data_IF_832468176497
#
_entry.id   IF_832468176497
#
_cell.length_a   1.000
_cell.length_b   1.000
_cell.length_c   1.000
_cell.angle_alpha   90.00
_cell.angle_beta   90.00
_cell.angle_gamma   90.00
#
_symmetry.space_group_name_H-M   'P 1'
#
loop_
_entity.id
_entity.type
_entity.pdbx_description
1 polymer ?
#
# COMPACT_ATOMS: atom_id res chain seq x y z
N UNK A 1 1.01 57.66 0.68
CA UNK A 1 1.52 56.19 1.32
C UNK A 1 0.15 55.22 1.62
N UNK A 2 -0.83 55.15 0.94
CA UNK A 2 -1.88 53.93 1.96
C UNK A 2 -2.10 52.67 1.21
N UNK A 3 -1.12 52.25 0.12
CA UNK A 3 -1.63 51.23 -0.48
C UNK A 3 -0.73 49.66 -0.29
N UNK A 4 0.52 50.53 0.04
CA UNK A 4 0.94 49.12 0.28
C UNK A 4 0.98 47.89 1.78
N UNK A 5 0.54 48.60 2.57
CA UNK A 5 -0.29 47.38 3.63
C UNK A 5 -1.21 46.35 3.48
N UNK A 6 -2.06 46.48 2.28
CA UNK A 6 -3.23 45.97 1.43
C UNK A 6 -2.20 44.28 1.09
N UNK A 7 -0.68 45.14 0.01
CA UNK A 7 -0.04 44.59 -0.57
C UNK A 7 0.24 42.61 0.16
N UNK A 8 0.82 43.28 1.35
CA UNK A 8 1.69 42.47 2.04
C UNK A 8 0.05 40.79 2.88
N UNK A 9 -0.68 41.81 3.38
CA UNK A 9 -1.92 40.71 4.09
C UNK A 9 -2.27 39.87 2.59
N UNK A 10 -2.28 40.34 1.81
CA UNK A 10 -2.97 39.11 0.57
C UNK A 10 -2.01 37.99 0.59
N UNK A 11 -0.30 38.23 0.43
CA UNK A 11 0.80 37.07 0.03
C UNK A 11 1.15 36.30 1.78
N UNK A 12 0.26 36.56 2.75
CA UNK A 12 0.00 36.04 4.02
C UNK A 12 -0.70 34.80 4.00
N UNK A 13 -2.11 35.97 3.71
CA UNK A 13 -3.07 34.42 3.05
C UNK A 13 -2.99 33.38 2.36
N UNK A 14 -2.60 33.53 1.03
CA UNK A 14 -1.94 33.09 0.02
C UNK A 14 -0.83 31.56 -0.02
N UNK A 15 -0.09 32.02 1.47
CA UNK A 15 0.72 30.79 1.74
C UNK A 15 -0.25 29.96 2.57
N UNK A 16 -1.14 30.57 3.04
CA UNK A 16 -1.96 29.26 4.27
C UNK A 16 -2.17 28.24 3.80
N UNK A 17 -2.58 27.97 2.28
CA UNK A 17 -3.46 26.96 1.39
C UNK A 17 -2.71 26.18 1.18
N UNK A 18 -1.35 26.23 1.17
CA UNK A 18 -0.45 24.78 0.59
C UNK A 18 0.09 24.26 1.65
N UNK A 19 -0.65 24.33 3.09
CA UNK A 19 -0.88 22.44 3.80
C UNK A 19 -1.12 21.51 2.85
N UNK A 20 -0.52 21.21 1.99
CA UNK A 20 -1.51 19.92 1.96
C UNK A 20 -1.30 19.04 2.26
N UNK A 21 -2.44 18.30 3.13
CA UNK A 21 -2.51 17.35 3.87
C UNK A 21 -1.95 15.96 3.83
N UNK A 22 -0.67 16.31 3.88
CA UNK A 22 -0.02 14.71 3.40
C UNK A 22 -0.93 13.49 4.12
N UNK A 23 -1.22 12.21 3.66
CA UNK A 23 -1.71 11.64 3.65
C UNK A 23 -1.39 10.61 4.77
N UNK A 24 -1.65 9.83 5.86
CA UNK A 24 -1.02 9.38 6.93
C UNK A 24 -1.45 8.06 6.66
N UNK A 25 -0.19 6.86 6.36
CA UNK A 25 -0.43 5.72 6.64
C UNK A 25 -0.46 4.78 8.07
N UNK A 26 -1.74 4.98 8.60
CA UNK A 26 -2.10 5.19 9.89
C UNK A 26 -2.54 3.49 10.59
N UNK A 27 -2.54 3.02 9.71
CA UNK A 27 -2.10 1.04 10.35
C UNK A 27 -2.64 0.24 8.63
N UNK A 28 -1.70 -0.96 8.80
CA UNK A 28 -1.44 -1.74 8.11
C UNK A 28 -1.67 -3.62 8.60
N UNK A 29 -2.99 -3.95 8.26
CA UNK A 29 -3.65 -5.43 8.74
C UNK A 29 -3.48 -6.11 7.25
N UNK A 30 -3.26 -7.31 8.16
CA UNK A 30 -3.49 -8.54 6.89
C UNK A 30 -4.65 -9.15 7.91
N UNK A 31 -5.49 -10.03 7.24
CA UNK A 31 -6.20 -10.95 7.52
C UNK A 31 -6.37 -12.36 6.55
N UNK A 32 -6.30 -13.46 7.33
CA UNK A 32 -6.48 -14.44 6.46
C UNK A 32 -7.87 -15.41 6.23
N UNK A 33 -7.96 -16.26 5.32
CA UNK A 33 -9.14 -17.25 5.44
C UNK A 33 -8.64 -18.44 4.43
N UNK A 34 -9.57 -18.99 4.32
CA UNK A 34 -9.54 -20.72 3.70
C UNK A 34 -8.93 -20.58 2.02
N UNK A 35 -9.09 -19.19 1.08
CA UNK A 35 -8.18 -19.65 0.17
C UNK A 35 -8.06 -18.18 -0.14
N UNK A 36 -8.22 -17.31 0.87
CA UNK A 36 -7.23 -16.02 0.34
C UNK A 36 -6.87 -14.69 1.16
N UNK A 37 -6.56 -13.77 1.09
CA UNK A 37 -5.85 -12.93 2.49
C UNK A 37 -6.23 -11.46 1.48
N UNK A 38 -6.27 -11.19 2.90
CA UNK A 38 -6.91 -9.33 2.60
C UNK A 38 -5.78 -8.61 3.52
N UNK A 39 -5.28 -7.44 2.78
CA UNK A 39 -4.47 -6.72 3.59
C UNK A 39 -4.71 -5.08 3.23
N UNK A 40 -5.47 -4.67 4.70
CA UNK A 40 -5.94 -3.23 4.80
C UNK A 40 -4.74 -2.46 5.21
N UNK A 41 -4.84 -1.45 4.60
CA UNK A 41 -4.50 -0.17 4.40
C UNK A 41 -4.35 1.30 4.62
N UNK A 42 -4.80 1.96 5.81
CA UNK A 42 -5.76 2.76 6.36
C UNK A 42 -4.96 3.88 5.76
N UNK A 43 -5.26 5.07 5.28
CA UNK A 43 -4.91 6.11 4.99
C UNK A 43 -3.89 6.46 3.84
N UNK A 44 -4.46 5.53 2.94
CA UNK A 44 -3.56 5.13 1.21
C UNK A 44 -5.01 5.53 0.45
N UNK A 45 -5.16 7.06 0.04
CA UNK A 45 -5.80 7.69 -0.42
C UNK A 45 -5.47 8.03 -2.34
N UNK A 46 -4.18 8.55 -1.76
CA UNK A 46 -3.14 8.76 -3.12
C UNK A 46 -2.08 7.02 -3.24
N UNK A 47 -2.81 6.55 -4.25
CA UNK A 47 -1.60 5.48 -4.21
C UNK A 47 -1.73 4.75 -5.59
N UNK A 48 -0.95 4.17 -5.77
CA UNK A 48 -0.20 2.85 -7.01
C UNK A 48 0.09 1.49 -6.64
N UNK A 49 0.14 0.73 -7.65
CA UNK A 49 0.46 -0.64 -7.39
C UNK A 49 1.26 -1.08 -8.90
N UNK A 50 2.40 -1.48 -8.05
CA UNK A 50 3.44 -1.99 -9.00
C UNK A 50 3.93 -3.74 -8.87
N UNK A 51 3.88 -4.59 -9.59
CA UNK A 51 4.54 -6.20 -9.81
C UNK A 51 6.27 -5.74 -9.41
N UNK A 52 6.69 -6.36 -8.53
CA UNK A 52 8.39 -6.34 -8.82
C UNK A 52 8.46 -7.93 -9.17
N UNK A 53 8.79 -7.75 -10.43
CA UNK A 53 9.31 -9.11 -10.94
C UNK A 53 10.76 -9.59 -9.90
N UNK A 54 10.89 -11.01 -9.72
CA UNK A 54 12.16 -11.84 -9.49
C UNK A 54 13.32 -11.17 -9.64
N UNK A 55 14.31 -10.84 -9.08
CA UNK A 55 15.98 -9.98 -9.44
C UNK A 55 15.79 -8.73 -9.05
N UNK A 56 14.34 -8.39 -8.42
CA UNK A 56 14.48 -6.82 -7.52
C UNK A 56 14.79 -7.12 -6.26
N UNK A 57 15.61 -5.77 -5.53
CA UNK A 57 15.88 -6.22 -4.58
C UNK A 57 14.94 -6.37 -3.11
N UNK A 58 13.33 -6.23 -3.79
CA UNK A 58 12.68 -6.91 -3.14
C UNK A 58 11.69 -7.78 -3.58
N UNK A 59 12.67 -9.41 -3.46
CA UNK A 59 11.82 -9.88 -4.53
C UNK A 59 10.43 -10.42 -4.29
N UNK A 60 9.66 -10.89 -5.25
CA UNK A 60 8.43 -11.20 -5.53
C UNK A 60 7.31 -10.71 -4.79
N UNK A 61 7.20 -8.86 -5.20
CA UNK A 61 6.00 -8.79 -4.48
C UNK A 61 5.32 -7.68 -5.05
N UNK A 62 4.07 -7.65 -4.67
CA UNK A 62 3.21 -6.35 -4.94
C UNK A 62 3.58 -5.34 -3.96
N UNK A 63 4.00 -4.49 -4.82
CA UNK A 63 4.35 -2.44 -4.11
C UNK A 63 3.05 -1.96 -4.11
N UNK A 64 2.43 -0.90 -3.32
CA UNK A 64 1.89 -0.13 -2.86
C UNK A 64 2.53 1.40 -2.40
N UNK A 65 3.04 1.64 -3.80
CA UNK A 65 2.95 3.35 -3.34
C UNK A 65 2.04 4.61 -2.32
N UNK A 66 1.94 4.52 -1.87
CA UNK A 66 1.06 6.07 -0.99
C UNK A 66 1.87 7.10 -1.39
N UNK A 67 1.48 8.38 -2.01
CA UNK A 67 2.17 9.24 -2.52
C UNK A 67 2.13 10.65 -1.88
N UNK A 68 2.79 11.30 -1.22
CA UNK A 68 2.35 12.68 -0.61
C UNK A 68 2.06 12.18 1.52
N UNK A 69 3.06 10.94 1.41
CA UNK A 69 2.26 10.07 2.52
C UNK A 69 3.39 10.51 3.42
N UNK A 70 3.01 10.28 4.89
CA UNK A 70 3.64 9.78 5.90
C UNK A 70 3.37 7.99 7.00
N UNK A 71 4.35 7.28 7.18
CA UNK A 71 4.26 6.06 8.11
C UNK A 71 3.94 6.94 9.64
N UNK A 72 2.78 6.87 10.08
CA UNK A 72 2.22 7.09 11.86
C UNK A 72 3.51 6.67 12.17
N UNK A 73 3.89 7.70 13.74
CA UNK A 73 4.77 7.50 14.05
C UNK A 73 4.56 6.24 15.38
N UNK A 74 5.60 5.33 15.14
CA UNK A 74 5.18 3.96 15.70
C UNK A 74 4.53 2.77 15.28
N UNK A 75 4.52 3.33 13.69
CA UNK A 75 3.21 2.06 12.91
C UNK A 75 4.94 1.62 12.17
N UNK A 76 6.45 2.20 12.07
CA UNK A 76 7.49 2.11 11.84
C UNK A 76 7.51 0.36 12.44
N UNK A 77 7.91 -0.58 11.22
CA UNK A 77 7.10 -2.07 10.53
C UNK A 77 6.51 -2.73 11.89
N UNK A 78 5.48 -2.79 12.50
CA UNK A 78 5.10 -3.93 13.59
C UNK A 78 5.32 -4.89 12.73
N UNK A 79 5.99 -5.69 13.11
CA UNK A 79 5.16 -7.29 12.28
C UNK A 79 4.99 -7.68 10.75
N UNK A 80 6.47 -8.36 10.61
CA UNK A 80 6.14 -8.99 9.80
C UNK A 80 4.94 -10.59 10.05
N UNK A 81 3.46 -9.72 9.39
CA UNK A 81 2.67 -10.49 9.46
C UNK A 81 2.62 -11.77 8.80
N UNK A 82 3.32 -12.89 9.66
CA UNK A 82 3.34 -13.82 9.04
C UNK A 82 2.03 -14.61 8.55
N UNK A 83 1.71 -14.84 6.89
CA UNK A 83 0.19 -15.28 6.58
C UNK A 83 0.73 -16.38 6.10
N UNK A 84 0.18 -17.49 7.20
CA UNK A 84 0.48 -18.97 6.82
C UNK A 84 -0.12 -19.26 5.69
N UNK A 85 -0.86 -19.23 4.92
CA UNK A 85 -1.66 -19.64 3.78
C UNK A 85 -0.90 -19.77 2.32
N UNK A 86 0.42 -20.22 2.17
CA UNK A 86 1.15 -20.49 1.21
C UNK A 86 1.06 -19.61 -0.12
N UNK A 87 0.50 -17.92 0.13
CA UNK A 87 0.08 -16.70 -1.04
C UNK A 87 0.68 -15.61 -0.82
N UNK A 88 0.92 -15.23 0.88
CA UNK A 88 1.47 -14.09 1.42
C UNK A 88 2.56 -14.47 2.07
N UNK A 89 4.05 -14.43 2.12
CA UNK A 89 4.88 -14.75 2.90
C UNK A 89 4.86 -13.58 4.22
N UNK A 90 4.96 -11.95 3.59
CA UNK A 90 4.88 -11.51 4.58
C UNK A 90 4.51 -9.49 4.34
N UNK A 91 4.24 -8.92 4.81
CA UNK A 91 3.64 -7.38 4.66
C UNK A 91 4.92 -6.77 5.48
N UNK A 92 5.43 -6.00 4.19
CA UNK A 92 6.65 -5.05 5.31
C UNK A 92 5.83 -3.49 4.84
N UNK A 93 5.89 -2.64 5.50
CA UNK A 93 6.09 -1.00 5.51
C UNK A 93 7.40 -0.18 5.06
N UNK A 94 7.75 0.48 4.54
CA UNK A 94 9.24 1.43 4.18
C UNK A 94 8.46 2.87 4.12
N UNK A 95 9.34 3.66 4.75
CA UNK A 95 9.05 4.85 4.68
C UNK A 95 10.18 5.58 3.06
N UNK A 96 9.84 6.01 2.10
CA UNK A 96 11.06 6.53 0.79
C UNK A 96 10.60 7.57 0.36
N UNK A 97 10.99 8.68 0.99
CA UNK A 97 11.13 10.16 1.35
C UNK A 97 9.48 10.65 1.41
N UNK A 98 8.70 11.32 0.32
CA UNK A 98 7.22 11.82 0.62
C UNK A 98 6.64 10.67 -0.03
N UNK A 99 7.19 9.39 0.33
CA UNK A 99 5.89 8.14 -0.24
C UNK A 99 6.24 6.74 0.45
N UNK A 100 4.93 6.61 1.06
CA UNK A 100 5.43 5.32 1.66
C UNK A 100 4.49 4.13 1.01
N UNK A 101 5.78 2.95 0.98
CA UNK A 101 5.85 1.77 0.21
C UNK A 101 5.41 0.64 1.10
N UNK A 102 4.54 -0.05 1.05
CA UNK A 102 3.86 -1.21 1.36
C UNK A 102 4.56 -2.81 0.33
N UNK A 103 4.99 -3.27 0.77
CA UNK A 103 5.16 -4.35 0.06
C UNK A 103 4.83 -5.87 0.79
N UNK A 104 3.77 -6.52 -0.04
CA UNK A 104 2.61 -7.91 0.14
C UNK A 104 3.97 -8.95 -0.85
N UNK A 105 4.93 -9.44 0.13
CA UNK A 105 5.36 -10.33 -0.57
C UNK A 105 4.89 -11.70 -0.48
N UNK A 106 4.95 -12.01 -1.42
CA UNK A 106 3.79 -13.44 -2.51
C UNK A 106 4.83 -14.85 -2.53
N UNK A 107 4.38 -15.69 -1.79
CA UNK A 107 5.07 -17.20 -2.09
C UNK A 107 4.63 -17.43 -3.79
N UNK A 108 3.30 -17.44 -4.35
CA UNK A 108 3.02 -17.77 -5.43
C UNK A 108 1.84 -16.54 -5.90
N UNK A 109 2.16 -16.00 -7.27
CA UNK A 109 1.26 -14.82 -7.99
C UNK A 109 -0.02 -15.47 -7.99
N UNK A 110 -0.70 -14.49 -6.92
CA UNK A 110 -2.17 -14.25 -6.95
C UNK A 110 -3.04 -13.92 -7.66
N UNK A 111 -4.30 -14.02 -7.67
CA UNK A 111 -5.29 -12.96 -8.39
C UNK A 111 -5.75 -11.98 -7.25
N UNK A 112 -5.82 -10.85 -7.46
CA UNK A 112 -6.27 -9.79 -6.75
C UNK A 112 -6.73 -8.44 -7.24
N UNK A 113 -6.99 -7.95 -6.13
CA UNK A 113 -7.98 -6.59 -6.56
C UNK A 113 -7.75 -5.49 -5.36
N UNK A 114 -7.84 -4.42 -5.66
CA UNK A 114 -7.77 -3.73 -4.85
C UNK A 114 -9.18 -2.68 -4.86
N UNK A 115 -9.76 -2.85 -3.33
CA UNK A 115 -11.01 -2.26 -3.51
C UNK A 115 -10.72 -1.08 -2.41
N UNK A 116 -11.52 0.42 -2.75
CA UNK A 116 -11.58 1.43 -1.71
C UNK A 116 -12.21 1.08 -1.22
N UNK A 117 -11.64 1.92 0.27
CA UNK A 117 -12.75 1.23 1.80
C UNK A 117 -13.25 2.68 2.60
N UNK A 118 -12.89 4.05 1.70
CA UNK A 118 -13.29 5.48 2.08
C UNK A 118 -12.42 6.08 3.05
N UNK A 119 -11.70 4.68 3.78
CA UNK A 119 -10.73 5.02 5.43
C UNK A 119 -8.90 4.83 4.20
N UNK A 120 -8.88 4.42 2.93
CA UNK A 120 -7.92 3.87 2.42
C UNK A 120 -8.25 2.49 1.27
N UNK A 121 -7.54 1.41 1.29
CA UNK A 121 -7.70 0.59 0.58
C UNK A 121 -7.20 -0.68 1.29
N UNK A 122 -8.12 -1.73 0.59
CA UNK A 122 -8.19 -3.23 0.68
C UNK A 122 -7.48 -4.12 -0.47
N UNK A 123 -6.18 -4.84 0.01
CA UNK A 123 -5.81 -5.67 -1.34
C UNK A 123 -6.37 -6.78 -0.83
N UNK A 124 -7.09 -7.17 -1.41
CA UNK A 124 -7.93 -9.21 -1.80
C UNK A 124 -7.10 -9.42 -2.68
N UNK A 125 -6.23 -11.04 -1.86
CA UNK A 125 -5.60 -11.64 -2.92
C UNK A 125 -6.37 -13.01 -2.48
N UNK A 126 -6.36 -13.94 -3.64
CA UNK A 126 -7.19 -15.05 -4.20
C UNK A 126 -6.15 -15.88 -4.18
N UNK A 127 -5.72 -17.01 -3.62
CA UNK A 127 -4.79 -18.34 -3.97
C UNK A 127 -4.98 -18.73 -5.64
N UNK A 128 -4.44 -18.71 -6.83
CA UNK A 128 -4.21 -19.37 -8.10
C UNK A 128 -4.34 -20.81 -7.53
N UNK A 129 -6.14 -20.93 -7.98
CA UNK A 129 -5.70 -22.49 -8.13
C UNK A 129 -5.23 -23.04 -9.62
N UNK A 130 -3.92 -23.68 -9.27
CA UNK A 130 -3.33 -24.04 -10.53
C UNK A 130 -4.47 -25.06 -10.84
N UNK A 131 -4.81 -25.15 -12.35
CA UNK A 131 -5.54 -25.82 -12.85
C UNK A 131 -4.97 -26.85 -12.58
N UNK A 132 -5.75 -28.18 -12.17
CA UNK A 132 -5.22 -29.48 -11.71
C UNK A 132 -4.82 -29.92 -13.00
N UNK A 133 -3.57 -30.37 -12.86
CA UNK A 133 -2.71 -31.00 -14.14
C UNK A 133 -3.52 -31.99 -14.10
N UNK A 134 -4.67 -32.19 -15.21
CA UNK A 134 -5.73 -33.26 -15.77
C UNK A 134 -4.60 -35.21 -15.71
N UNK A 135 -4.71 -35.71 -14.83
CA UNK A 135 -3.94 -36.89 -14.99
C UNK A 135 -4.10 -37.91 -16.80
N UNK A 136 -5.54 -37.25 -17.39
CA UNK A 136 -5.53 -38.10 -18.45
C UNK A 136 -4.94 -37.08 -19.71
N UNK A 137 -4.49 -35.69 -19.38
CA UNK A 137 -3.37 -35.25 -20.72
C UNK A 137 -1.97 -36.06 -20.31
N UNK A 138 -1.50 -36.88 -20.04
CA UNK A 138 -0.24 -37.71 -19.93
C UNK A 138 -0.55 -39.00 -20.54
N UNK A 139 -0.86 -39.33 -21.54
CA UNK A 139 -1.30 -40.33 -22.38
C UNK A 139 -1.83 -39.76 -23.91
#
# INVERSE_FOLDING_TARGET
>A
MRNFKLGLALILVACLSLAASADVVSNVTATEGPDWVKVDIQGAHNYSVKHLPPGSADYRSIAIDVHGASIAGGLEPKAALPVDFGLVGQVRVRQMGGTVRIFIDVINWPEYKVINTGSGIQVALKAFQQRRKDPAAMY
#
